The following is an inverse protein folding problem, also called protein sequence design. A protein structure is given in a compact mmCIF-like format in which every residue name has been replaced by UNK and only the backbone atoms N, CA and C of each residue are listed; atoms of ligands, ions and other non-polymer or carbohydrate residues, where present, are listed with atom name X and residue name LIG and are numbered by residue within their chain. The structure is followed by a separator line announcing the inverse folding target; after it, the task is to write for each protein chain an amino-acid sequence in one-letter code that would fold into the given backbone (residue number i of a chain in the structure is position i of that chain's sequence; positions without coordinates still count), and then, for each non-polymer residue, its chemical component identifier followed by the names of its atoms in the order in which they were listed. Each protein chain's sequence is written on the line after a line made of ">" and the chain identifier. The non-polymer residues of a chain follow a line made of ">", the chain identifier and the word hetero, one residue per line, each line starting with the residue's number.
data_IF_410607423709
#
_entry.id   IF_410607423709
#
_cell.length_a   1.000
_cell.length_b   1.000
_cell.length_c   1.000
_cell.angle_alpha   90.00
_cell.angle_beta   90.00
_cell.angle_gamma   90.00
#
_symmetry.space_group_name_H-M   'P 1'
#
loop_
_entity.id
_entity.type
_entity.pdbx_description
1 polymer ?
#
# COMPACT_ATOMS: atom_id res chain seq x y z
N UNK A 1 -26.40 14.86 11.09
CA UNK A 1 -26.05 13.64 10.55
C UNK A 1 -24.77 13.25 11.36
N UNK A 2 -25.08 12.23 11.84
CA UNK A 2 -23.52 11.50 12.28
C UNK A 2 -22.32 11.84 11.54
N UNK A 3 -21.67 12.19 11.94
CA UNK A 3 -20.01 12.42 11.32
C UNK A 3 -19.43 10.86 11.26
N UNK A 4 -19.33 10.25 10.50
CA UNK A 4 -18.54 8.84 10.43
C UNK A 4 -16.88 9.52 11.44
N UNK A 5 -16.83 10.42 11.52
CA UNK A 5 -15.27 10.63 11.36
C UNK A 5 -14.71 11.55 12.81
N UNK A 6 -16.06 11.61 13.51
CA UNK A 6 -16.25 12.21 15.31
C UNK A 6 -14.77 11.64 15.86
N UNK A 7 -14.47 10.54 15.69
CA UNK A 7 -13.42 9.67 16.37
C UNK A 7 -12.05 9.93 15.53
N UNK A 8 -12.04 10.09 14.58
CA UNK A 8 -10.88 10.35 14.06
C UNK A 8 -10.32 11.63 13.89
N UNK A 9 -11.71 12.46 13.73
CA UNK A 9 -11.05 13.72 14.34
C UNK A 9 -10.59 14.30 16.11
N UNK A 10 -11.41 14.10 16.58
CA UNK A 10 -11.14 13.71 18.08
C UNK A 10 -9.51 13.46 18.60
N UNK A 11 -9.18 12.30 17.83
CA UNK A 11 -7.81 11.84 17.99
C UNK A 11 -6.72 12.76 17.27
N UNK A 12 -7.14 12.97 15.89
CA UNK A 12 -5.90 13.86 15.25
C UNK A 12 -6.24 15.48 15.27
N UNK A 13 -7.47 15.94 15.84
CA UNK A 13 -7.65 17.58 15.79
C UNK A 13 -8.24 17.72 14.31
N UNK A 14 -9.05 18.95 14.47
CA UNK A 14 -9.66 19.47 12.97
C UNK A 14 -8.40 20.12 11.99
N UNK A 15 -7.14 20.96 12.24
CA UNK A 15 -6.24 20.79 11.38
C UNK A 15 -5.65 19.83 10.62
N UNK A 16 -5.24 18.73 11.54
CA UNK A 16 -4.73 17.48 10.91
C UNK A 16 -5.45 16.80 9.94
N UNK A 17 -7.12 16.09 10.31
CA UNK A 17 -8.04 16.17 9.87
C UNK A 17 -8.55 16.50 8.46
N UNK A 18 -8.36 18.13 8.45
CA UNK A 18 -8.60 18.78 7.71
C UNK A 18 -6.97 18.76 6.32
N UNK A 19 -5.91 18.81 6.76
CA UNK A 19 -4.48 18.33 6.43
C UNK A 19 -5.10 17.01 5.55
N UNK A 20 -4.96 15.82 6.20
CA UNK A 20 -5.16 14.67 5.55
C UNK A 20 -6.30 14.19 4.10
N UNK A 21 -7.18 14.81 4.32
CA UNK A 21 -8.59 14.91 3.22
C UNK A 21 -8.00 15.78 2.19
N UNK A 22 -6.76 16.56 1.87
CA UNK A 22 -6.36 17.13 0.61
C UNK A 22 -5.55 16.47 0.03
N UNK A 23 -4.82 15.30 0.52
CA UNK A 23 -3.92 14.47 -0.15
C UNK A 23 -4.27 13.32 -0.43
N UNK A 24 -3.36 13.34 -2.01
CA UNK A 24 -3.67 12.42 -3.35
C UNK A 24 -2.74 11.10 -2.42
N UNK A 25 -3.37 10.16 -2.75
CA UNK A 25 -2.52 8.92 -2.38
C UNK A 25 -2.65 7.94 -3.52
N UNK A 26 -1.33 7.93 -3.79
CA UNK A 26 -1.52 6.75 -5.00
C UNK A 26 -1.28 5.08 -4.79
N UNK A 27 -2.30 4.20 -4.88
CA UNK A 27 -1.95 3.27 -4.26
C UNK A 27 -1.99 2.21 -5.98
N UNK A 28 -0.79 1.33 -5.82
CA UNK A 28 -0.13 0.76 -6.48
C UNK A 28 -0.26 -1.07 -6.08
N UNK A 29 -1.03 -1.74 -6.31
CA UNK A 29 -1.19 -3.55 -6.19
C UNK A 29 -2.16 -3.17 -5.10
N UNK A 30 -3.76 -4.00 -5.29
CA UNK A 30 -5.01 -4.20 -4.80
C UNK A 30 -5.00 -5.32 -3.97
N UNK A 31 -4.04 -5.89 -3.32
CA UNK A 31 -3.19 -7.39 -2.68
C UNK A 31 -3.79 -6.83 -1.52
N UNK A 32 -3.72 -8.17 -0.33
CA UNK A 32 -3.73 -8.09 0.95
C UNK A 32 -3.11 -7.08 1.70
N UNK A 33 -1.94 -6.51 0.97
CA UNK A 33 -1.25 -5.49 1.41
C UNK A 33 -1.65 -4.11 1.15
N UNK A 34 -1.66 -3.89 0.17
CA UNK A 34 -2.64 -2.51 -0.57
C UNK A 34 -3.63 -2.17 -0.13
N UNK A 35 -4.66 -3.69 -0.02
CA UNK A 35 -5.98 -3.15 0.52
C UNK A 35 -6.52 -2.74 1.48
N UNK A 36 -5.38 -3.74 2.37
CA UNK A 36 -5.41 -3.12 3.75
C UNK A 36 -5.33 -1.87 3.99
N UNK A 37 -4.36 -1.66 3.78
CA UNK A 37 -3.74 0.25 3.74
C UNK A 37 -4.88 1.40 2.89
N UNK A 38 -5.37 1.04 1.71
CA UNK A 38 -6.23 1.45 1.58
C UNK A 38 -7.45 1.63 1.78
N UNK A 39 -8.21 0.56 2.48
CA UNK A 39 -9.31 0.71 3.30
C UNK A 39 -8.97 1.58 4.93
N UNK A 40 -8.20 1.28 5.32
CA UNK A 40 -7.53 1.53 6.45
C UNK A 40 -7.58 3.36 6.61
N UNK A 41 -6.72 4.07 5.57
CA UNK A 41 -6.55 4.96 4.77
C UNK A 41 -8.09 5.91 4.83
N UNK A 42 -8.75 5.44 4.04
CA UNK A 42 -9.99 6.00 3.58
C UNK A 42 -11.05 6.04 5.25
N UNK A 43 -10.76 4.83 5.97
CA UNK A 43 -11.71 4.74 7.11
C UNK A 43 -11.02 6.10 7.96
N UNK A 44 -9.40 6.67 7.88
CA UNK A 44 -9.37 7.64 9.07
C UNK A 44 -9.61 8.61 8.36
N UNK A 45 -9.82 8.99 7.15
CA UNK A 45 -10.56 10.19 6.84
C UNK A 45 -9.79 11.02 5.59
N UNK A 46 -8.83 9.77 4.82
CA UNK A 46 -8.14 10.27 3.52
C UNK A 46 -9.32 10.07 2.29
N UNK A 47 -9.47 11.08 1.42
CA UNK A 47 -10.37 10.84 0.13
C UNK A 47 -10.06 10.99 -1.06
N UNK A 48 -8.80 11.30 -1.67
CA UNK A 48 -8.41 11.46 -2.86
C UNK A 48 -7.47 10.21 -3.05
N UNK A 49 -7.95 9.45 -3.79
CA UNK A 49 -7.17 7.72 -4.31
C UNK A 49 -6.91 7.95 -5.84
N UNK A 50 -5.62 7.52 -6.24
CA UNK A 50 -5.21 6.69 -7.58
C UNK A 50 -5.26 5.65 -7.20
N UNK A 51 -6.08 4.44 -7.39
CA UNK A 51 -5.94 3.24 -7.24
C UNK A 51 -5.23 2.85 -8.71
N UNK A 52 -4.62 1.42 -8.95
CA UNK A 52 -3.53 1.00 -10.29
C UNK A 52 -3.28 -0.42 -9.37
N UNK A 53 -3.79 -1.45 -10.44
CA UNK A 53 -3.89 -2.99 -10.55
C UNK A 53 -4.35 -3.40 -11.64
N UNK A 54 -4.00 -4.21 -11.96
CA UNK A 54 -3.95 -4.83 -13.36
C UNK A 54 -4.83 -6.74 -13.47
N UNK A 55 -5.09 -6.37 -12.08
CA UNK A 55 -5.62 -8.35 -12.04
C UNK A 55 -6.67 -7.70 -11.78
N UNK A 56 -7.70 -9.18 -11.86
CA UNK A 56 -9.29 -9.01 -11.75
C UNK A 56 -9.19 -10.34 -10.15
N UNK A 57 -10.40 -9.96 -9.54
CA UNK A 57 -10.61 -10.74 -8.24
C UNK A 57 -10.93 -12.32 -8.10
N UNK A 58 -9.53 -13.44 -7.90
CA UNK A 58 -9.69 -14.52 -7.86
C UNK A 58 -10.33 -14.90 -6.81
N UNK A 59 -11.11 -16.56 -6.50
CA UNK A 59 -11.88 -17.02 -5.07
C UNK A 59 -10.24 -17.36 -4.50
N UNK A 60 -9.13 -17.34 -4.68
CA UNK A 60 -8.17 -17.53 -3.90
C UNK A 60 -7.29 -16.44 -3.41
N UNK A 61 -8.12 -15.00 -3.97
CA UNK A 61 -7.22 -14.08 -2.81
C UNK A 61 -8.34 -13.83 -1.69
N UNK A 62 -9.97 -14.27 -1.40
CA UNK A 62 -10.82 -13.79 -0.72
C UNK A 62 -10.11 -13.87 1.04
N UNK A 63 -9.28 -15.26 0.99
CA UNK A 63 -8.86 -15.28 2.12
C UNK A 63 -7.59 -14.24 2.87
N UNK A 64 -7.40 -13.16 2.01
CA UNK A 64 -6.35 -12.55 2.51
C UNK A 64 -7.20 -11.29 2.11
N UNK A 65 -7.32 -10.62 0.86
CA UNK A 65 -7.83 -9.18 0.51
C UNK A 65 -9.00 -9.14 0.79
N UNK A 66 -8.95 -7.95 2.13
CA UNK A 66 -10.37 -7.54 2.36
C UNK A 66 -11.26 -6.44 2.15
N UNK A 67 -10.62 -6.04 0.63
CA UNK A 67 -11.41 -5.17 -0.42
C UNK A 67 -13.04 -6.02 -0.88
N UNK A 68 -12.33 -7.41 -1.42
CA UNK A 68 -12.85 -8.28 -1.62
C UNK A 68 -14.00 -9.14 -0.66
N UNK A 69 -15.15 -9.84 -1.75
CA UNK A 69 -16.42 -10.76 -1.44
C UNK A 69 -16.51 -11.55 -2.61
N UNK A 70 -16.96 -12.33 -2.36
CA UNK A 70 -17.56 -13.89 -3.35
C UNK A 70 -18.51 -13.07 -4.95
N UNK A 71 -19.21 -11.93 -4.50
CA UNK A 71 -19.80 -11.19 -5.76
C UNK A 71 -18.62 -10.65 -6.82
N UNK A 72 -17.88 -10.42 -5.89
CA UNK A 72 -16.27 -9.46 -6.45
C UNK A 72 -15.89 -10.18 -7.66
N UNK A 73 -15.94 -11.34 -7.33
CA UNK A 73 -15.06 -12.38 -8.33
C UNK A 73 -14.89 -12.22 -10.09
N UNK A 74 -14.24 -12.36 -10.47
CA UNK A 74 -14.12 -11.54 -12.10
C UNK A 74 -13.93 -10.70 -12.36
N UNK A 75 -14.36 -9.25 -11.18
CA UNK A 75 -14.65 -8.47 -11.45
C UNK A 75 -12.82 -7.77 -11.75
N UNK A 76 -12.51 -6.47 -12.14
CA UNK A 76 -11.30 -5.80 -12.04
C UNK A 76 -11.32 -5.40 -10.50
N UNK A 77 -10.00 -5.69 -10.29
CA UNK A 77 -9.79 -5.65 -8.48
C UNK A 77 -10.03 -4.13 -8.11
N UNK A 78 -9.85 -3.04 -9.34
CA UNK A 78 -9.33 -1.16 -9.28
C UNK A 78 -11.10 -1.16 -9.24
N UNK A 79 -11.84 -1.59 -9.87
CA UNK A 79 -13.12 -1.36 -9.93
C UNK A 79 -13.96 -1.55 -8.32
N UNK A 80 -13.63 -3.03 -7.92
CA UNK A 80 -14.47 -3.94 -6.84
C UNK A 80 -13.88 -2.55 -5.80
N UNK A 81 -12.22 -1.92 -5.06
CA UNK A 81 -11.69 -1.71 -4.77
C UNK A 81 -12.57 -0.28 -4.16
N UNK A 82 -12.56 0.37 -5.73
CA UNK A 82 -13.55 2.04 -5.52
C UNK A 82 -15.53 1.76 -4.73
N UNK A 83 -15.56 1.06 -5.29
CA UNK A 83 -17.06 0.29 -4.84
C UNK A 83 -17.02 -0.51 -3.43
N UNK A 84 -16.18 -0.97 -2.90
CA UNK A 84 -15.74 -0.70 -1.64
C UNK A 84 -15.73 0.68 -0.39
N UNK A 85 -14.82 1.14 -1.34
CA UNK A 85 -13.91 2.59 -0.49
C UNK A 85 -15.57 3.74 -0.46
N UNK A 86 -16.22 3.80 -1.29
CA UNK A 86 -16.97 4.56 -1.57
C UNK A 86 -18.54 3.81 -0.87
N UNK A 87 -18.38 2.62 -0.16
CA UNK A 87 -19.95 1.96 0.59
C UNK A 87 -19.36 2.73 2.09
N UNK A 88 -17.71 2.90 2.38
CA UNK A 88 -17.04 3.41 3.30
C UNK A 88 -17.49 5.13 3.36
N UNK A 89 -17.31 5.50 2.49
CA UNK A 89 -16.67 7.11 2.94
C UNK A 89 -17.21 7.32 1.05
N UNK A 90 -18.47 7.72 1.13
CA UNK A 90 -19.34 8.29 -0.49
C UNK A 90 -18.63 9.30 -0.84
N UNK A 91 -17.82 10.11 -0.01
CA UNK A 91 -17.20 11.91 -0.60
C UNK A 91 -15.82 11.08 -0.57
N UNK A 92 -15.55 9.99 -1.41
CA UNK A 92 -14.34 9.62 -1.69
C UNK A 92 -14.09 10.15 -3.15
N UNK A 93 -13.16 10.53 -3.62
CA UNK A 93 -12.84 10.81 -5.06
C UNK A 93 -11.57 10.06 -5.54
N UNK A 94 -12.15 8.96 -6.52
CA UNK A 94 -10.99 7.65 -6.54
C UNK A 94 -11.14 8.01 -8.54
N UNK A 95 -9.90 8.02 -8.44
CA UNK A 95 -9.74 7.36 -10.15
C UNK A 95 -8.95 5.72 -10.19
N UNK A 96 -9.66 5.13 -10.51
CA UNK A 96 -9.24 3.68 -11.30
C UNK A 96 -8.38 3.99 -12.12
N UNK A 97 -7.38 3.04 -12.32
CA UNK A 97 -6.45 2.77 -13.71
C UNK A 97 -5.79 1.56 -13.68
N UNK A 98 -6.60 0.22 -14.56
CA UNK A 98 -6.73 -0.80 -14.95
C UNK A 98 -4.92 -1.14 -15.64
N UNK A 99 -3.99 -1.08 -14.65
CA UNK A 99 -2.86 -0.92 -15.64
C UNK A 99 -1.17 -1.97 -14.56
N UNK A 100 -0.35 -2.02 -14.90
CA UNK A 100 0.42 -2.42 -14.47
C UNK A 100 1.40 -0.86 -14.08
N UNK A 101 1.71 -0.99 -13.12
CA UNK A 101 2.65 0.20 -13.03
C UNK A 101 3.68 0.70 -13.74
N UNK A 102 4.57 -0.08 -14.44
CA UNK A 102 4.96 0.76 -15.55
C UNK A 102 4.36 1.44 -16.87
N UNK A 103 3.04 1.09 -16.79
CA UNK A 103 2.13 1.92 -17.96
C UNK A 103 1.57 2.90 -17.12
N UNK A 104 1.94 3.36 -16.00
CA UNK A 104 1.20 4.37 -14.91
C UNK A 104 1.68 5.91 -15.65
N UNK A 105 0.27 6.88 -16.32
CA UNK A 105 0.72 7.91 -16.30
C UNK A 105 1.17 9.06 -15.23
N UNK A 106 2.85 9.40 -15.52
CA UNK A 106 3.33 10.25 -14.12
C UNK A 106 3.01 11.90 -13.90
N UNK A 107 1.60 12.26 -14.79
CA UNK A 107 0.92 13.67 -14.91
C UNK A 107 0.52 13.44 -13.45
N UNK A 108 -0.15 12.58 -13.53
CA UNK A 108 -1.03 12.92 -12.01
C UNK A 108 -0.76 13.30 -10.92
N UNK A 109 -1.58 14.24 -10.32
CA UNK A 109 -1.19 14.96 -8.84
C UNK A 109 -0.91 13.95 -7.80
N UNK A 110 0.42 13.79 -7.07
CA UNK A 110 0.38 12.39 -6.48
C UNK A 110 1.17 13.30 -5.09
N UNK A 111 0.61 13.27 -3.56
CA UNK A 111 1.32 13.77 -2.48
C UNK A 111 2.13 12.24 -1.64
N UNK A 112 1.77 11.38 -2.24
CA UNK A 112 2.31 9.76 -1.50
C UNK A 112 1.96 8.65 -2.60
N UNK A 113 3.06 7.69 -2.28
CA UNK A 113 2.99 6.75 -3.27
C UNK A 113 3.19 5.44 -2.20
N UNK A 114 1.95 4.69 -2.49
CA UNK A 114 1.79 3.19 -1.78
C UNK A 114 2.57 2.10 -2.55
N UNK A 115 3.34 1.23 -2.27
CA UNK A 115 3.87 0.50 -3.61
C UNK A 115 3.58 -0.93 -2.70
N UNK A 116 2.58 -1.55 -3.08
CA UNK A 116 2.19 -2.54 -2.72
C UNK A 116 1.98 -3.90 -3.61
N UNK A 117 2.97 -3.81 -4.97
CA UNK A 117 2.81 -4.86 -5.70
C UNK A 117 3.71 -5.70 -5.79
N UNK A 118 4.10 -6.70 -6.05
CA UNK A 118 5.23 -7.90 -6.14
C UNK A 118 6.21 -8.00 -7.05
N UNK A 119 5.88 -7.20 -8.10
CA UNK A 119 6.61 -7.19 -9.24
C UNK A 119 8.27 -6.14 -8.94
N UNK A 120 9.14 -6.95 -9.56
CA UNK A 120 10.49 -6.10 -9.16
C UNK A 120 10.46 -4.73 -10.16
N UNK A 121 9.99 -5.06 -11.18
CA UNK A 121 10.15 -3.89 -12.37
C UNK A 121 9.64 -2.45 -12.49
N UNK A 122 8.19 -3.19 -11.47
CA UNK A 122 7.28 -2.01 -10.90
C UNK A 122 7.73 -1.67 -9.91
N UNK A 123 8.51 -2.07 -9.05
CA UNK A 123 8.81 -1.49 -7.96
C UNK A 123 10.04 -0.19 -8.29
N UNK A 124 11.05 -0.73 -9.07
CA UNK A 124 11.49 -0.26 -9.67
C UNK A 124 11.80 1.22 -10.53
N UNK A 125 10.50 0.76 -10.96
CA UNK A 125 9.71 1.97 -12.27
C UNK A 125 9.04 2.89 -11.17
N UNK A 126 8.07 2.52 -9.74
CA UNK A 126 7.53 3.51 -8.84
C UNK A 126 8.59 4.33 -7.84
N UNK A 127 9.75 3.51 -7.76
CA UNK A 127 10.77 4.38 -6.76
C UNK A 127 11.63 5.02 -7.49
N UNK A 128 11.72 4.86 -9.09
CA UNK A 128 12.25 6.06 -10.04
C UNK A 128 11.28 7.26 -10.06
N UNK A 129 9.93 7.17 -10.08
CA UNK A 129 9.23 8.00 -10.17
C UNK A 129 9.25 8.72 -8.93
N UNK A 130 9.07 8.13 -8.27
CA UNK A 130 8.93 8.64 -6.58
C UNK A 130 10.47 9.38 -6.89
N UNK A 131 11.62 9.39 -6.64
CA UNK A 131 12.81 10.18 -6.86
C UNK A 131 13.07 11.25 -7.83
N UNK A 132 12.42 10.93 -8.57
CA UNK A 132 12.73 12.02 -9.91
C UNK A 132 11.72 12.91 -9.41
N UNK A 133 10.53 12.81 -8.76
CA UNK A 133 9.21 13.59 -8.12
C UNK A 133 9.07 14.35 -7.30
N UNK A 134 10.18 14.20 -6.10
CA UNK A 134 10.15 14.07 -4.82
C UNK A 134 8.87 13.72 -4.20
N UNK A 135 8.31 12.59 -4.43
CA UNK A 135 7.18 12.12 -3.81
C UNK A 135 7.75 11.21 -2.88
N UNK A 136 6.79 11.14 -1.88
CA UNK A 136 7.08 10.51 -0.53
C UNK A 136 6.67 9.07 -0.99
N UNK A 137 7.50 8.17 -1.11
CA UNK A 137 6.95 6.37 -0.93
C UNK A 137 7.52 5.82 0.40
N UNK A 138 6.16 4.65 0.65
CA UNK A 138 6.75 3.31 1.32
C UNK A 138 6.18 2.37 0.59
N UNK A 139 7.49 1.64 0.23
CA UNK A 139 7.51 0.03 -0.13
C UNK A 139 6.79 -0.97 0.23
N UNK A 140 5.85 -2.13 -0.35
CA UNK A 140 6.02 -3.54 1.05
C UNK A 140 6.74 -4.30 0.24
N UNK A 141 7.86 -5.44 1.11
CA UNK A 141 8.30 -6.52 0.79
C UNK A 141 7.60 -7.48 1.06
N UNK A 142 8.59 -8.98 1.47
CA UNK A 142 7.45 -10.47 1.00
C UNK A 142 7.06 -10.18 2.34
N UNK A 143 5.30 -10.44 2.04
CA UNK A 143 4.53 -10.74 3.54
C UNK A 143 4.28 -11.90 3.27
N UNK A 144 4.45 -12.89 2.31
CA UNK A 144 3.99 -14.67 2.21
C UNK A 144 4.87 -15.29 2.71
N UNK A 145 4.41 -16.46 3.62
CA UNK A 145 4.90 -17.70 4.83
C UNK A 145 5.18 -17.21 5.53
N UNK A 146 4.51 -16.03 6.47
CA UNK A 146 4.95 -15.59 7.84
C UNK A 146 3.52 -15.73 8.91
N UNK A 147 3.95 -15.85 10.17
CA UNK A 147 2.67 -16.05 11.19
C UNK A 147 2.70 -14.81 12.05
N UNK A 148 3.86 -14.51 12.03
CA UNK A 148 4.31 -12.86 13.27
C UNK A 148 3.95 -11.61 12.70
N UNK A 149 2.88 -10.83 13.03
CA UNK A 149 2.66 -9.96 12.81
C UNK A 149 2.91 -8.79 13.80
N UNK A 150 3.90 -9.05 15.11
CA UNK A 150 4.32 -8.12 15.66
C UNK A 150 6.07 -7.98 15.62
N UNK A 151 6.60 -8.47 14.36
CA UNK A 151 7.66 -8.02 14.20
C UNK A 151 7.86 -7.11 12.65
N UNK A 152 6.44 -7.03 12.24
CA UNK A 152 6.11 -6.03 10.97
C UNK A 152 6.59 -4.61 11.21
N UNK A 153 7.16 -4.09 10.46
CA UNK A 153 7.73 -2.88 10.78
C UNK A 153 8.30 -1.51 9.83
N UNK A 154 8.19 -0.66 10.21
CA UNK A 154 9.04 0.11 8.58
C UNK A 154 10.54 0.17 9.26
N UNK A 155 11.28 0.18 8.23
CA UNK A 155 13.17 0.12 8.40
C UNK A 155 13.29 0.74 6.40
N UNK A 156 14.70 1.18 6.27
CA UNK A 156 15.70 1.44 5.52
C UNK A 156 15.51 0.25 4.69
N UNK A 157 15.20 0.36 3.48
CA UNK A 157 15.73 -0.61 2.35
C UNK A 157 17.61 -1.26 2.28
N UNK A 158 18.44 -0.07 2.63
CA UNK A 158 19.47 -0.63 3.00
C UNK A 158 19.64 -1.63 3.98
N UNK A 159 18.81 -1.08 5.26
CA UNK A 159 19.28 -1.67 6.46
C UNK A 159 18.28 -3.52 6.51
N UNK A 160 17.97 -3.81 5.42
CA UNK A 160 16.79 -5.11 5.07
C UNK A 160 18.03 -6.36 5.46
N UNK A 161 17.14 -7.45 6.28
CA UNK A 161 17.93 -8.46 6.16
C UNK A 161 16.91 -9.57 6.01
N UNK A 162 17.57 -10.93 5.87
CA UNK A 162 16.45 -12.15 5.54
C UNK A 162 15.14 -12.25 4.79
N UNK A 163 15.05 -11.36 4.03
CA UNK A 163 14.14 -11.38 2.90
C UNK A 163 14.58 -11.18 1.79
N UNK A 164 14.28 -12.62 0.72
CA UNK A 164 14.13 -12.45 -0.41
C UNK A 164 14.03 -11.75 -1.46
N UNK A 165 12.75 -10.90 -1.35
CA UNK A 165 12.81 -9.68 -2.30
C UNK A 165 13.32 -8.71 -2.24
N UNK A 166 13.59 -7.70 -0.78
CA UNK A 166 14.35 -7.00 -0.39
C UNK A 166 15.48 -7.34 -1.19
N UNK A 167 16.29 -8.44 -1.14
CA UNK A 167 17.40 -8.89 -1.73
C UNK A 167 17.94 -8.61 -2.69
N UNK A 168 16.54 -8.47 -3.39
CA UNK A 168 16.60 -8.95 -5.12
C UNK A 168 16.27 -7.02 -5.23
N UNK A 169 15.78 -6.54 -4.54
CA UNK A 169 15.37 -4.95 -4.83
C UNK A 169 16.77 -4.11 -4.86
N UNK A 170 17.41 -4.45 -3.58
CA UNK A 170 18.33 -3.70 -3.34
C UNK A 170 19.35 -3.80 -4.10
N UNK A 171 19.64 -5.18 -4.72
CA UNK A 171 20.74 -5.11 -6.07
C UNK A 171 19.88 -4.74 -7.05
N UNK A 172 19.05 -4.53 -7.66
CA UNK A 172 18.73 -3.60 -8.54
C UNK A 172 18.50 -2.33 -8.24
N UNK A 173 18.26 -1.48 -7.56
CA UNK A 173 18.52 -0.44 -6.78
C UNK A 173 19.53 0.09 -7.29
N UNK A 174 20.88 -0.52 -7.18
CA UNK A 174 22.14 -0.08 -6.88
C UNK A 174 22.38 -0.24 -8.43
N UNK A 175 21.57 -1.33 -9.06
CA UNK A 175 22.63 -1.50 -10.66
C UNK A 175 21.70 -0.36 -11.03
N UNK A 176 20.43 0.61 -11.07
CA UNK A 176 19.88 1.29 -11.54
C UNK A 176 20.52 2.73 -11.57
N UNK A 177 21.36 2.98 -10.52
CA UNK A 177 21.87 4.51 -10.01
C UNK A 177 20.93 4.88 -8.79
N UNK A 178 19.74 4.28 -8.55
CA UNK A 178 18.68 5.05 -7.89
C UNK A 178 19.14 5.03 -6.13
N UNK A 179 19.09 5.66 -5.10
CA UNK A 179 19.69 5.98 -3.76
C UNK A 179 18.34 4.76 -3.08
N UNK A 180 19.35 3.98 -2.72
CA UNK A 180 19.25 3.03 -1.58
C UNK A 180 18.69 3.65 -0.29
N UNK A 181 19.59 4.59 0.27
CA UNK A 181 19.29 4.88 1.54
C UNK A 181 18.33 5.47 2.27
N UNK A 182 17.53 5.95 1.49
CA UNK A 182 16.13 6.65 1.47
C UNK A 182 15.03 6.31 1.14
N UNK A 183 15.27 5.13 0.86
CA UNK A 183 14.03 4.07 0.52
C UNK A 183 13.12 3.44 1.67
N UNK A 184 12.28 3.65 2.27
CA UNK A 184 11.19 3.16 3.42
C UNK A 184 10.53 2.26 3.05
N UNK A 185 10.67 1.01 3.65
CA UNK A 185 10.12 -0.13 3.15
C UNK A 185 9.05 -0.54 4.69
N UNK A 186 8.39 -1.15 4.37
CA UNK A 186 7.69 -2.40 5.47
C UNK A 186 7.86 -4.15 5.05
N UNK A 187 8.78 -4.00 6.41
CA UNK A 187 9.22 -5.85 6.29
C UNK A 187 8.34 -6.73 7.20
N UNK A 188 8.95 -7.85 7.21
CA UNK A 188 8.71 -8.77 8.67
C UNK A 188 10.01 -8.94 8.89
N UNK A 189 10.22 -9.31 10.11
CA UNK A 189 11.34 -9.78 10.78
C UNK A 189 11.86 -11.13 10.34
N UNK A 190 10.26 -11.94 10.88
CA UNK A 190 9.93 -13.48 10.43
C UNK A 190 10.77 -13.73 9.44
N UNK A 191 11.67 -15.03 9.72
CA UNK A 191 12.20 -15.61 8.12
C UNK A 191 11.16 -16.65 7.43
N UNK A 192 10.82 -16.38 6.43
CA UNK A 192 9.98 -17.37 5.74
C UNK A 192 9.71 -18.90 5.49
N UNK A 193 8.64 -19.47 6.26
CA UNK A 193 8.92 -20.54 6.38
C UNK A 193 8.98 -21.38 4.50
N UNK A 194 9.99 -22.19 4.81
CA UNK A 194 10.14 -22.81 3.79
C UNK A 194 9.59 -23.86 2.97
N UNK A 195 8.69 -23.90 3.37
CA UNK A 195 7.45 -25.54 3.21
C UNK A 195 6.37 -25.19 1.92
N UNK A 196 6.96 -24.47 0.84
CA UNK A 196 6.60 -25.04 -0.61
C UNK A 196 7.21 -24.54 -1.88
N UNK A 197 6.51 -25.16 -2.89
CA UNK A 197 7.31 -24.50 -4.33
C UNK A 197 6.00 -23.32 -4.36
N UNK A 198 5.44 -22.69 -3.44
CA UNK A 198 4.59 -21.81 -3.46
C UNK A 198 4.44 -20.99 -2.45
N UNK A 199 4.38 -19.37 -2.53
CA UNK A 199 3.67 -18.68 -1.60
C UNK A 199 2.12 -18.82 -0.90
N UNK A 200 2.14 -18.82 0.25
CA UNK A 200 1.16 -18.82 0.78
C UNK A 200 1.12 -17.82 1.26
N UNK A 201 -0.47 -17.63 2.12
CA UNK A 201 -0.82 -16.19 3.15
C UNK A 201 -2.07 -16.51 3.81
N UNK A 202 -1.91 -16.00 4.66
CA UNK A 202 -3.33 -15.64 5.65
C UNK A 202 -3.76 -14.45 5.63
N UNK A 203 -4.56 -13.53 6.17
CA UNK A 203 -5.03 -12.10 6.10
C UNK A 203 -3.88 -11.73 6.98
N UNK A 204 -3.62 -12.31 8.27
CA UNK A 204 -3.02 -11.37 9.35
C UNK A 204 -1.21 -10.72 8.91
N UNK A 205 -0.27 -11.46 8.59
CA UNK A 205 0.75 -10.98 8.42
C UNK A 205 0.73 -9.62 7.37
N UNK A 206 -0.08 -9.99 5.88
CA UNK A 206 -0.36 -9.00 5.08
C UNK A 206 -1.52 -7.60 5.63
N UNK A 207 -2.08 -8.22 6.17
CA UNK A 207 -2.96 -6.57 6.56
C UNK A 207 -2.24 -6.08 7.95
N UNK A 208 -1.15 -6.57 8.95
CA UNK A 208 -0.49 -5.85 9.66
C UNK A 208 0.32 -4.76 8.61
N UNK A 209 1.19 -5.08 7.48
CA UNK A 209 1.39 -4.78 6.88
C UNK A 209 0.85 -3.45 6.32
N UNK A 210 -0.52 -4.08 5.66
CA UNK A 210 -1.11 -2.46 5.54
C UNK A 210 -1.49 -1.56 6.81
N UNK A 211 -1.96 -1.82 7.35
CA UNK A 211 -2.27 -0.96 8.92
C UNK A 211 -0.85 -0.20 9.43
N UNK A 212 0.65 -1.24 8.71
CA UNK A 212 1.61 -0.40 9.30
C UNK A 212 2.13 0.85 8.02
N UNK A 213 1.67 0.73 6.90
CA UNK A 213 1.99 1.52 5.63
C UNK A 213 1.00 2.81 6.18
N UNK A 214 -0.63 2.37 6.63
CA UNK A 214 -1.58 3.52 6.66
C UNK A 214 -0.88 4.49 7.88
N UNK A 215 0.03 3.63 9.03
CA UNK A 215 0.18 4.47 10.16
C UNK A 215 1.46 5.39 9.64
N UNK A 216 2.42 4.77 8.73
CA UNK A 216 3.31 5.53 8.03
C UNK A 216 2.91 6.44 7.37
N UNK A 217 2.22 6.62 6.89
CA UNK A 217 1.63 7.90 5.82
C UNK A 217 1.19 8.92 6.57
N UNK A 218 0.07 8.30 7.52
CA UNK A 218 -0.67 9.14 8.56
C UNK A 218 0.16 10.21 9.36
N UNK A 219 1.37 9.27 9.62
CA UNK A 219 2.55 10.37 10.48
C UNK A 219 3.49 10.89 9.76
N UNK A 220 3.83 10.37 8.47
CA UNK A 220 4.53 11.36 7.75
C UNK A 220 3.77 12.96 7.26
N UNK A 221 2.24 12.71 7.13
CA UNK A 221 1.91 13.85 6.89
C UNK A 221 1.31 14.88 8.34
N UNK A 222 1.02 14.31 9.19
CA UNK A 222 0.90 14.70 10.55
C UNK A 222 1.99 15.64 11.24
N UNK A 223 2.94 14.98 11.20
CA UNK A 223 4.35 15.05 12.10
C UNK A 223 5.13 16.19 10.97
N UNK A 224 5.14 16.81 10.07
CA UNK A 224 5.30 17.52 9.19
C UNK A 224 5.40 18.88 9.11
N UNK A 225 4.53 19.31 10.49
CA UNK A 225 4.72 20.53 11.15
C UNK A 225 5.86 21.38 11.67
#
# INVERSE_FOLDING_TARGET
>A
MNNIFERSIGLLGEGNFNLIQQKVIAVFGLGGVGGTALEALARTGFKHFILVDFDKVDASNLNRQILYTQKDIGRNKVDAAKDRILSINPNCEIQTILAKAQDFDSNQPIDFIVDAIDDVDGKLFLLRLAQENNIPQIMSLGMANRFECEVVHVTKLNKTHSDPLAKKVRYLVKKSGLEVGNVNVVISEEIPQKNAEKLYSTMIVPSCAGLTIAKYILNSIIDNK
#
